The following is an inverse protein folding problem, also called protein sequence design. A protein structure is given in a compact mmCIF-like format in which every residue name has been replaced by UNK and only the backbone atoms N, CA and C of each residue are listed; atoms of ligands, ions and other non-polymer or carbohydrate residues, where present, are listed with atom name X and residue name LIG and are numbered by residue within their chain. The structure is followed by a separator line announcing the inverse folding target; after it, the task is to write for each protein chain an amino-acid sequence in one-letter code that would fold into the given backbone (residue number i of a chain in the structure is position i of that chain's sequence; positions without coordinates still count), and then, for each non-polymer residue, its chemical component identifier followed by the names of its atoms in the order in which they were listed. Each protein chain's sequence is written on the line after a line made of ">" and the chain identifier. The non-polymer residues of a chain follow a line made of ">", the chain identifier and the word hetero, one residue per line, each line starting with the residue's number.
data_IF_282662948738
#
_entry.id   IF_282662948738
#
_cell.length_a   1.000
_cell.length_b   1.000
_cell.length_c   1.000
_cell.angle_alpha   90.00
_cell.angle_beta   90.00
_cell.angle_gamma   90.00
#
_symmetry.space_group_name_H-M   'P 1'
#
loop_
_entity.id
_entity.type
_entity.pdbx_description
1 polymer ?
#
# COMPACT_ATOMS: atom_id res chain seq x y z
N UNK A 1 -43.14 29.43 -9.78
CA UNK A 1 -42.52 28.44 -9.53
C UNK A 1 -41.20 28.98 -9.19
N UNK A 2 -40.96 28.81 -8.09
CA UNK A 2 -38.90 29.14 -8.15
C UNK A 2 -38.18 27.95 -8.46
N UNK A 3 -37.88 27.72 -9.22
CA UNK A 3 -36.43 26.77 -9.47
C UNK A 3 -35.80 26.98 -8.33
N UNK A 4 -35.68 25.68 -7.47
CA UNK A 4 -34.51 25.51 -6.97
C UNK A 4 -33.43 25.27 -7.19
N UNK A 5 -32.46 26.33 -7.42
CA UNK A 5 -31.12 25.96 -7.90
C UNK A 5 -30.40 24.93 -7.22
N UNK A 6 -30.03 23.92 -8.01
CA UNK A 6 -29.44 22.48 -7.28
C UNK A 6 -28.21 23.45 -6.85
N UNK A 7 -27.58 23.52 -5.67
CA UNK A 7 -26.22 23.62 -4.82
C UNK A 7 -25.71 23.04 -6.19
N UNK A 8 -24.24 23.85 -6.53
CA UNK A 8 -23.46 23.71 -7.46
C UNK A 8 -22.09 23.01 -6.28
N UNK A 9 -22.47 22.73 -5.26
CA UNK A 9 -21.61 22.22 -4.23
C UNK A 9 -20.40 21.33 -4.23
N UNK A 10 -20.99 19.67 -5.52
CA UNK A 10 -19.85 19.07 -6.04
C UNK A 10 -18.82 19.39 -6.77
N UNK A 11 -18.16 20.42 -6.52
CA UNK A 11 -16.75 20.57 -7.12
C UNK A 11 -15.99 19.50 -6.94
N UNK A 12 -15.65 18.50 -7.63
CA UNK A 12 -14.77 16.92 -7.49
C UNK A 12 -13.20 17.93 -8.14
N UNK A 13 -12.96 19.15 -7.40
CA UNK A 13 -11.45 18.85 -7.71
C UNK A 13 -10.48 17.92 -7.41
N UNK A 14 -9.68 17.53 -7.97
CA UNK A 14 -8.99 16.59 -7.84
C UNK A 14 -7.93 17.22 -6.81
N UNK A 15 -7.93 16.88 -5.62
CA UNK A 15 -6.53 17.31 -4.56
C UNK A 15 -5.26 15.97 -4.82
N UNK A 16 -4.67 16.77 -5.48
CA UNK A 16 -2.99 16.36 -5.70
C UNK A 16 -2.61 15.92 -4.15
N UNK A 17 -2.74 16.65 -3.20
CA UNK A 17 -2.27 16.19 -1.98
C UNK A 17 -2.83 14.69 -1.41
N UNK A 18 -4.38 14.57 -1.53
CA UNK A 18 -5.26 13.32 -0.90
C UNK A 18 -4.84 12.10 -2.20
N UNK A 19 -4.18 12.36 -2.75
CA UNK A 19 -3.86 10.91 -3.97
C UNK A 19 -2.39 10.98 -3.98
N UNK A 20 -1.18 11.83 -3.54
CA UNK A 20 -0.06 11.87 -3.13
C UNK A 20 0.18 10.90 -1.74
N UNK A 21 -0.44 11.33 -0.99
CA UNK A 21 -1.16 10.43 0.75
C UNK A 21 -1.38 9.34 0.28
N UNK A 22 -1.85 8.78 -0.95
CA UNK A 22 -2.87 7.54 -0.47
C UNK A 22 -1.79 6.63 -1.68
N UNK A 23 -0.94 7.23 -2.55
CA UNK A 23 0.26 6.60 -3.62
C UNK A 23 0.97 6.49 -2.67
N UNK A 24 1.53 7.85 -1.40
CA UNK A 24 2.64 6.85 -0.56
C UNK A 24 2.65 5.99 0.42
N UNK A 25 1.50 5.77 0.67
CA UNK A 25 0.86 4.43 1.72
C UNK A 25 0.75 3.64 0.86
N UNK A 26 0.32 3.39 -0.15
CA UNK A 26 0.66 2.04 -1.44
C UNK A 26 2.33 1.81 -1.41
N UNK A 27 3.06 2.71 -1.92
CA UNK A 27 4.57 2.36 -2.13
C UNK A 27 5.05 1.99 -0.80
N UNK A 28 4.82 2.48 0.92
CA UNK A 28 5.46 2.19 1.84
C UNK A 28 5.25 0.69 2.20
N UNK A 29 3.68 0.66 2.21
CA UNK A 29 3.08 -1.66 2.24
C UNK A 29 3.80 -2.02 1.52
N UNK A 30 4.19 -1.67 0.27
CA UNK A 30 4.34 -2.60 -0.93
C UNK A 30 6.46 -3.02 -0.73
N UNK A 31 6.98 -1.60 -0.39
CA UNK A 31 8.29 -1.57 -0.26
C UNK A 31 8.45 -2.27 1.59
N UNK A 32 7.95 -2.15 2.78
CA UNK A 32 8.08 -2.72 3.80
C UNK A 32 7.55 -4.22 3.57
N UNK A 33 6.78 -4.92 2.42
CA UNK A 33 6.39 -6.40 2.50
C UNK A 33 7.32 -6.85 1.48
N UNK A 34 8.06 -6.43 0.79
CA UNK A 34 9.26 -6.79 -0.42
C UNK A 34 10.73 -6.88 1.08
N UNK A 35 10.95 -5.95 1.83
CA UNK A 35 11.92 -6.18 2.02
C UNK A 35 11.69 -7.28 3.33
N UNK A 36 10.55 -7.28 3.63
CA UNK A 36 10.34 -8.74 4.73
C UNK A 36 10.56 -9.87 3.93
N UNK A 37 9.80 -10.00 2.68
CA UNK A 37 10.24 -11.04 1.83
C UNK A 37 11.85 -11.48 1.48
N UNK A 38 12.44 -10.33 1.36
CA UNK A 38 14.10 -10.17 0.93
C UNK A 38 14.99 -11.07 2.54
N UNK A 39 14.33 -10.50 3.67
CA UNK A 39 15.21 -11.33 4.97
C UNK A 39 14.41 -12.37 4.97
N UNK A 40 13.14 -12.88 4.51
CA UNK A 40 12.93 -14.48 4.49
C UNK A 40 13.84 -15.53 3.83
N UNK A 41 14.35 -14.57 2.35
CA UNK A 41 15.19 -15.08 1.57
C UNK A 41 16.46 -15.32 2.25
N UNK A 42 17.16 -14.39 3.08
CA UNK A 42 18.05 -14.53 3.79
C UNK A 42 18.30 -15.47 4.61
N UNK A 43 17.10 -15.35 6.08
CA UNK A 43 17.15 -16.40 6.80
C UNK A 43 17.03 -17.99 6.12
N UNK A 44 16.77 -17.97 4.59
CA UNK A 44 16.52 -19.44 4.16
C UNK A 44 18.16 -19.78 3.59
N UNK A 45 18.91 -18.39 3.20
CA UNK A 45 20.09 -19.29 2.11
C UNK A 45 20.89 -19.01 4.01
N UNK A 46 20.99 -18.60 4.89
CA UNK A 46 21.81 -19.07 6.00
C UNK A 46 20.96 -20.42 6.84
N UNK A 47 20.17 -20.90 6.30
CA UNK A 47 19.56 -21.86 6.55
C UNK A 47 18.76 -22.24 8.44
N UNK A 48 18.34 -20.59 8.48
CA UNK A 48 18.08 -20.63 10.13
C UNK A 48 16.07 -20.92 9.83
N UNK A 49 15.67 -21.30 8.01
CA UNK A 49 14.37 -21.64 7.58
C UNK A 49 14.59 -22.64 6.44
N UNK A 50 13.69 -23.88 6.57
CA UNK A 50 13.52 -24.79 5.34
C UNK A 50 13.50 -23.94 4.39
N UNK A 51 14.29 -24.83 3.46
CA UNK A 51 14.42 -24.55 1.88
C UNK A 51 13.25 -25.10 1.00
N UNK A 52 12.17 -23.81 0.83
CA UNK A 52 11.02 -24.18 0.07
C UNK A 52 10.85 -23.50 -1.47
N UNK A 53 12.04 -22.47 -1.11
CA UNK A 53 11.79 -21.34 -2.53
C UNK A 53 13.09 -21.00 -3.17
N UNK A 54 14.11 -21.39 -2.34
CA UNK A 54 15.43 -21.44 -3.10
C UNK A 54 16.48 -22.79 -3.41
N UNK A 55 17.13 -22.96 -4.57
CA UNK A 55 17.38 -23.80 -4.73
C UNK A 55 18.61 -24.50 -4.43
N UNK A 56 19.42 -23.17 -4.22
CA UNK A 56 21.07 -23.06 -3.72
C UNK A 56 21.36 -22.06 -3.21
N UNK A 57 22.06 -21.60 -1.92
CA UNK A 57 22.46 -20.37 -0.88
C UNK A 57 22.64 -19.12 -2.03
N UNK A 58 24.02 -19.21 -3.10
CA UNK A 58 23.70 -18.32 -3.83
C UNK A 58 22.89 -18.04 -4.37
N UNK A 59 22.33 -18.64 -5.14
CA UNK A 59 20.55 -18.16 -5.48
C UNK A 59 20.35 -16.91 -4.50
N UNK A 60 19.60 -17.71 -3.17
CA UNK A 60 18.97 -16.94 -2.12
C UNK A 60 19.52 -15.68 -1.87
N UNK A 61 21.32 -15.58 -2.08
CA UNK A 61 21.63 -14.45 -1.42
C UNK A 61 21.71 -13.43 -2.47
N UNK A 62 21.38 -13.87 -3.73
CA UNK A 62 21.96 -12.42 -4.57
C UNK A 62 20.28 -12.65 -4.91
N UNK A 63 19.27 -12.93 -4.70
CA UNK A 63 17.71 -12.37 -4.62
C UNK A 63 17.33 -11.74 -3.40
N UNK A 64 18.19 -11.71 -2.50
CA UNK A 64 17.96 -10.90 -1.38
C UNK A 64 18.74 -9.87 -1.08
N UNK A 65 19.63 -9.74 -2.37
CA UNK A 65 20.58 -8.10 -2.33
C UNK A 65 19.65 -7.82 -3.15
N UNK A 66 19.07 -8.15 -4.08
CA UNK A 66 18.26 -7.12 -5.64
C UNK A 66 17.09 -6.65 -4.60
N UNK A 67 15.99 -7.80 -3.77
CA UNK A 67 15.41 -7.13 -3.35
C UNK A 67 15.20 -6.30 -2.05
N UNK A 68 15.74 -6.32 -1.48
CA UNK A 68 16.65 -5.44 -0.44
C UNK A 68 17.02 -4.13 -1.02
N UNK A 69 17.43 -4.04 -2.00
CA UNK A 69 18.17 -2.84 -2.37
C UNK A 69 16.78 -2.06 -3.36
N UNK A 70 15.79 -2.46 -3.73
CA UNK A 70 14.76 -2.44 -4.79
C UNK A 70 14.10 -2.24 -3.83
N UNK A 71 13.52 -2.58 -2.73
CA UNK A 71 12.28 -1.92 -1.46
C UNK A 71 13.41 -1.08 -0.72
N UNK A 72 14.57 -1.16 -0.61
CA UNK A 72 15.01 0.35 0.17
C UNK A 72 14.31 1.49 -0.95
N UNK A 73 15.01 1.36 -2.26
CA UNK A 73 14.45 2.36 -3.40
C UNK A 73 13.22 2.73 -3.43
N UNK A 74 12.22 1.60 -3.50
CA UNK A 74 10.35 2.16 -3.40
C UNK A 74 10.68 2.83 -2.13
N UNK A 75 10.93 2.47 -0.44
CA UNK A 75 10.51 3.24 0.19
C UNK A 75 11.43 4.35 0.31
N UNK A 76 12.02 4.72 0.07
CA UNK A 76 12.71 6.24 -0.70
C UNK A 76 12.04 6.99 -1.23
N UNK A 77 11.16 6.76 -2.63
CA UNK A 77 10.16 7.54 -3.16
C UNK A 77 9.42 8.90 -2.23
N UNK A 78 8.56 7.44 -1.26
CA UNK A 78 7.29 8.45 -0.75
C UNK A 78 8.20 10.19 0.55
N UNK A 79 9.50 8.96 0.80
CA UNK A 79 9.93 10.29 1.54
C UNK A 79 10.59 11.18 1.49
N UNK A 80 11.41 10.96 0.14
CA UNK A 80 11.93 11.68 0.02
C UNK A 80 11.04 13.11 -1.44
N UNK A 81 10.37 12.60 -1.95
CA UNK A 81 9.40 13.21 -3.05
C UNK A 81 7.99 13.41 -3.24
N UNK A 82 7.69 12.50 -2.05
CA UNK A 82 6.16 13.15 -2.25
C UNK A 82 6.04 13.96 -0.63
N UNK A 83 7.00 13.48 0.31
CA UNK A 83 6.98 14.07 1.98
C UNK A 83 5.20 14.52 2.35
N UNK A 84 4.74 13.89 1.89
CA UNK A 84 3.48 13.75 2.47
C UNK A 84 2.75 12.73 3.75
N UNK A 85 2.99 12.66 4.86
CA UNK A 85 2.75 12.11 6.02
C UNK A 85 1.59 12.02 6.55
N UNK A 86 0.69 12.69 5.81
CA UNK A 86 -0.72 12.73 6.55
C UNK A 86 -2.07 12.76 5.62
N UNK A 87 -2.99 11.72 6.38
CA UNK A 87 -3.82 10.99 5.45
C UNK A 87 -5.14 12.92 5.88
N UNK A 88 -5.61 13.09 5.06
CA UNK A 88 -6.44 14.57 4.94
C UNK A 88 -7.95 13.93 4.39
N UNK A 89 -8.43 13.71 6.34
CA UNK A 89 -10.06 13.05 6.35
C UNK A 89 -10.83 13.81 6.70
N UNK A 90 -10.67 15.35 6.48
CA UNK A 90 -11.40 16.46 7.60
C UNK A 90 -13.36 16.80 7.49
N UNK A 91 -13.54 16.72 5.56
CA UNK A 91 -15.01 16.49 5.14
C UNK A 91 -15.33 14.87 4.78
N UNK A 92 -16.66 14.89 4.48
CA UNK A 92 -17.00 13.28 4.09
C UNK A 92 -16.63 13.58 2.55
N UNK A 93 -16.63 14.71 1.33
CA UNK A 93 -15.86 14.53 0.49
C UNK A 93 -14.32 14.08 0.43
N UNK A 94 -13.66 14.47 1.15
CA UNK A 94 -12.40 14.39 1.25
C UNK A 94 -12.50 12.83 1.70
N UNK A 95 -13.11 12.12 2.27
CA UNK A 95 -13.03 10.77 3.01
C UNK A 95 -13.86 9.73 1.87
N UNK A 96 -14.61 9.98 0.38
CA UNK A 96 -15.14 9.58 -0.47
C UNK A 96 -13.66 9.94 -1.95
N UNK A 97 -12.92 10.72 -1.90
CA UNK A 97 -11.92 11.35 -2.78
C UNK A 97 -11.06 10.26 -2.44
N UNK A 98 -10.53 10.40 -1.00
CA UNK A 98 -9.79 9.18 -0.66
C UNK A 98 -10.02 7.58 -1.04
N UNK A 99 -11.05 7.15 -0.51
CA UNK A 99 -11.68 6.04 -0.94
C UNK A 99 -11.47 5.57 -2.33
N UNK A 100 -12.15 6.89 -3.35
CA UNK A 100 -12.04 6.74 -4.97
C UNK A 100 -10.13 5.94 -5.61
N UNK A 101 -9.10 7.02 -4.89
CA UNK A 101 -7.97 7.06 -5.00
C UNK A 101 -7.35 5.90 -4.97
N UNK A 102 -7.67 5.30 -3.35
CA UNK A 102 -6.97 4.18 -3.00
C UNK A 102 -7.60 2.97 -3.80
N UNK A 103 -9.20 2.60 -4.44
CA UNK A 103 -9.16 1.88 -4.76
C UNK A 103 -8.64 1.74 -6.30
N UNK A 104 -8.54 2.72 -6.76
CA UNK A 104 -8.34 3.48 -8.27
C UNK A 104 -6.30 2.85 -8.30
N UNK A 105 -5.58 3.32 -7.17
CA UNK A 105 -4.31 3.13 -7.28
C UNK A 105 -4.24 1.30 -7.42
N UNK A 106 -5.26 0.53 -5.97
CA UNK A 106 -4.81 -0.96 -6.08
C UNK A 106 -5.11 -1.25 -7.70
N UNK A 107 -5.88 -0.98 -8.39
CA UNK A 107 -6.78 -1.82 -9.51
C UNK A 107 -5.56 -1.65 -10.28
N UNK A 108 -4.85 -0.36 -10.46
CA UNK A 108 -4.35 -0.17 -11.28
C UNK A 108 -3.11 -0.83 -11.12
N UNK A 109 -2.22 -0.93 -9.86
CA UNK A 109 -1.29 -2.07 -9.73
C UNK A 109 -1.73 -3.40 -9.47
N UNK A 110 -2.84 -3.71 -9.13
CA UNK A 110 -3.31 -5.30 -9.48
C UNK A 110 -3.19 -5.90 -10.98
N UNK A 111 -3.55 -4.75 -11.80
CA UNK A 111 -3.39 -5.25 -13.00
C UNK A 111 -1.86 -5.25 -14.04
N UNK A 112 -1.31 -4.05 -13.31
CA UNK A 112 0.41 -3.99 -13.87
C UNK A 112 1.06 -5.58 -13.16
N UNK A 113 1.18 -5.87 -11.87
CA UNK A 113 1.53 -7.23 -10.84
C UNK A 113 1.09 -8.47 -11.50
N UNK A 114 -0.03 -8.19 -12.25
CA UNK A 114 -0.83 -9.84 -13.06
C UNK A 114 -0.17 -9.79 -14.33
N UNK A 115 0.44 -8.83 -14.98
CA UNK A 115 0.68 -8.80 -16.45
C UNK A 115 2.49 -8.47 -16.18
N UNK A 116 2.95 -7.81 -15.39
CA UNK A 116 4.21 -7.65 -16.14
C UNK A 116 5.16 -8.47 -15.51
N UNK A 117 4.73 -9.40 -14.80
CA UNK A 117 5.81 -10.61 -13.89
C UNK A 117 5.98 -11.86 -14.75
N UNK A 118 6.43 -12.08 -15.26
CA UNK A 118 7.02 -13.39 -15.76
C UNK A 118 7.07 -14.80 -14.50
N UNK A 119 5.96 -15.49 -14.89
CA UNK A 119 6.07 -16.51 -13.34
C UNK A 119 7.37 -17.92 -13.60
N UNK A 120 8.10 -17.77 -13.98
CA UNK A 120 9.24 -18.81 -14.39
C UNK A 120 9.72 -19.50 -13.00
N UNK A 121 10.22 -18.57 -12.33
CA UNK A 121 10.65 -18.78 -10.68
C UNK A 121 9.96 -19.06 -9.62
N UNK A 122 10.04 -19.91 -8.92
CA UNK A 122 9.08 -19.02 -7.63
C UNK A 122 9.22 -17.88 -7.11
N UNK A 123 10.41 -17.14 -6.70
CA UNK A 123 10.70 -16.12 -6.06
C UNK A 123 10.28 -14.74 -7.20
N UNK A 124 9.71 -15.21 -8.35
CA UNK A 124 9.43 -14.19 -9.45
C UNK A 124 7.83 -14.34 -9.06
N UNK A 125 7.44 -15.33 -8.70
CA UNK A 125 6.37 -15.65 -8.90
C UNK A 125 5.50 -15.16 -7.14
N UNK A 126 6.33 -15.52 -6.27
CA UNK A 126 5.97 -14.71 -4.88
C UNK A 126 6.15 -13.09 -4.85
N UNK A 127 6.92 -12.38 -6.05
CA UNK A 127 7.02 -11.43 -6.06
C UNK A 127 5.91 -11.24 -6.92
N UNK A 128 4.62 -11.43 -7.88
CA UNK A 128 3.87 -10.96 -8.11
C UNK A 128 3.16 -11.50 -7.05
N UNK A 129 3.01 -12.38 -7.13
CA UNK A 129 2.12 -12.61 -5.64
C UNK A 129 1.57 -11.39 -3.85
N UNK A 130 2.91 -11.21 -3.74
CA UNK A 130 3.27 -10.09 -2.70
C UNK A 130 2.16 -9.01 -3.53
N UNK A 131 3.00 -8.42 -4.85
CA UNK A 131 2.30 -6.89 -5.62
C UNK A 131 0.56 -7.18 -5.70
N UNK A 132 0.13 -8.43 -5.85
CA UNK A 132 -1.36 -8.97 -5.90
C UNK A 132 -2.27 -8.18 -4.55
N UNK A 133 -1.45 -9.24 -3.22
CA UNK A 133 -1.97 -9.03 -2.27
C UNK A 133 -1.91 -7.63 -1.64
N UNK A 134 -0.69 -7.13 -1.35
CA UNK A 134 -0.64 -5.57 -1.25
C UNK A 134 -1.58 -4.79 -2.55
N UNK A 135 -1.65 -4.66 -3.30
CA UNK A 135 -2.96 -3.93 -3.83
C UNK A 135 -4.42 -4.33 -3.52
N UNK A 136 -4.68 -5.70 -3.37
CA UNK A 136 -6.05 -6.31 -3.37
C UNK A 136 -6.71 -6.04 -1.37
N UNK A 137 -5.09 -6.22 -0.64
CA UNK A 137 -5.81 -5.51 0.62
C UNK A 137 -5.92 -3.71 0.93
N UNK A 138 -5.37 -2.79 -0.29
CA UNK A 138 -5.25 -1.55 -0.16
C UNK A 138 -7.06 -1.71 -0.85
N UNK A 139 -7.07 -2.55 -1.77
CA UNK A 139 -8.65 -2.18 -2.22
C UNK A 139 -9.64 -2.16 -1.42
N UNK A 140 -9.69 -2.81 -0.51
CA UNK A 140 -10.49 -3.67 0.96
C UNK A 140 -10.58 -2.89 2.03
N UNK A 141 -8.97 -3.05 2.58
CA UNK A 141 -9.03 -2.79 3.81
C UNK A 141 -9.20 -1.16 3.99
N UNK A 142 -8.50 -0.50 3.13
CA UNK A 142 -8.14 1.02 3.01
C UNK A 142 -9.38 2.16 3.33
N UNK A 143 -10.40 1.60 2.58
CA UNK A 143 -11.83 2.17 2.33
C UNK A 143 -12.39 2.21 3.95
N UNK A 144 -12.50 0.97 4.34
CA UNK A 144 -12.66 0.19 5.59
C UNK A 144 -12.15 0.99 6.62
N UNK A 145 -10.81 1.11 6.69
CA UNK A 145 -10.06 2.03 8.05
C UNK A 145 -9.97 3.17 7.79
N UNK A 146 -9.87 4.04 6.80
CA UNK A 146 -10.80 5.23 6.29
C UNK A 146 -11.86 5.48 6.80
N UNK A 147 -12.89 4.94 6.57
CA UNK A 147 -14.23 5.28 6.84
C UNK A 147 -14.44 5.18 8.46
N UNK A 148 -13.60 4.14 9.42
CA UNK A 148 -13.59 3.74 10.65
C UNK A 148 -13.10 5.20 11.08
N UNK A 149 -11.69 5.39 10.70
CA UNK A 149 -10.90 6.81 11.33
C UNK A 149 -11.80 8.09 11.30
N UNK A 150 -12.73 7.90 10.30
CA UNK A 150 -13.45 9.57 10.06
C UNK A 150 -14.65 9.37 10.75
N UNK A 151 -15.30 7.85 10.86
CA UNK A 151 -16.52 7.83 11.78
C UNK A 151 -16.01 8.33 13.68
N UNK A 152 -14.52 7.69 14.28
CA UNK A 152 -13.97 7.81 15.17
C UNK A 152 -13.82 9.49 15.55
N UNK A 153 -13.16 10.25 14.48
CA UNK A 153 -12.75 10.96 14.26
C UNK A 153 -13.12 12.37 15.69
N UNK A 154 -14.50 12.35 15.94
CA UNK A 154 -15.36 13.18 16.63
C UNK A 154 -14.78 12.70 18.11
N UNK A 155 -14.69 11.62 18.51
CA UNK A 155 -14.43 10.70 19.58
C UNK A 155 -12.73 10.82 20.16
N UNK A 156 -12.25 11.07 19.75
CA UNK A 156 -10.59 11.05 19.78
C UNK A 156 -9.60 11.65 18.82
N UNK A 157 -9.03 12.69 19.72
CA UNK A 157 -8.07 13.70 19.38
C UNK A 157 -7.15 12.88 18.77
N UNK A 158 -6.41 12.32 18.96
CA UNK A 158 -5.33 11.94 18.88
C UNK A 158 -5.16 10.87 17.65
N UNK A 159 -6.35 10.87 16.98
CA UNK A 159 -6.70 10.09 15.99
C UNK A 159 -5.86 10.95 14.44
N UNK A 160 -6.36 11.77 14.63
CA UNK A 160 -5.88 12.77 13.66
C UNK A 160 -4.30 13.13 13.22
N UNK A 161 -3.33 12.66 14.42
CA UNK A 161 -1.95 12.51 14.32
C UNK A 161 -1.28 11.16 14.26
N UNK A 162 -2.13 10.06 14.42
CA UNK A 162 -1.48 8.93 13.96
C UNK A 162 -2.21 8.45 12.86
N UNK A 163 -3.32 8.71 12.62
CA UNK A 163 -3.83 8.24 11.44
C UNK A 163 -3.83 7.86 10.52
N UNK A 164 -2.22 8.89 9.68
CA UNK A 164 -1.50 7.99 8.33
C UNK A 164 -0.80 6.74 9.02
N UNK A 165 0.24 6.81 9.98
CA UNK A 165 0.72 5.46 10.46
C UNK A 165 -0.21 4.09 10.96
N UNK A 166 -1.24 4.50 11.51
CA UNK A 166 -2.37 3.53 11.64
C UNK A 166 -2.97 2.69 10.48
N UNK A 167 -3.47 3.71 9.31
CA UNK A 167 -3.48 2.77 8.25
C UNK A 167 -2.42 2.41 7.48
N UNK A 168 -1.43 2.93 7.37
CA UNK A 168 -0.35 2.50 7.01
C UNK A 168 -0.29 0.91 7.79
N UNK A 169 -0.37 0.52 9.01
CA UNK A 169 0.12 -0.81 9.49
C UNK A 169 -1.06 -1.27 9.45
N UNK A 170 -2.37 -1.35 9.27
CA UNK A 170 -3.27 -2.20 8.92
C UNK A 170 -3.18 -2.08 7.67
N UNK A 171 -3.21 -1.63 6.58
CA UNK A 171 -2.60 -2.13 5.10
C UNK A 171 -1.58 -3.28 5.08
N UNK A 172 -0.60 -2.69 5.74
CA UNK A 172 1.06 -4.35 5.69
C UNK A 172 0.34 -5.27 6.36
N UNK A 173 -0.55 -5.21 7.68
CA UNK A 173 -0.96 -6.53 8.51
C UNK A 173 -1.98 -7.00 7.55
N UNK A 174 -2.69 -5.95 6.79
CA UNK A 174 -4.21 -6.94 6.16
C UNK A 174 -3.46 -7.62 4.68
N UNK A 175 -2.27 -7.29 4.17
CA UNK A 175 -1.64 -8.03 3.05
C UNK A 175 -1.30 -9.03 3.45
N UNK A 176 -1.01 -9.37 4.46
CA UNK A 176 -0.46 -10.82 5.18
C UNK A 176 -1.26 -11.44 5.30
N UNK A 177 -2.56 -11.50 4.85
CA UNK A 177 -4.03 -12.57 4.94
C UNK A 177 -4.18 -12.43 3.33
N UNK A 178 -3.54 -11.93 2.31
CA UNK A 178 -3.58 -12.05 1.04
C UNK A 178 -2.48 -12.67 -0.22
N UNK A 179 -1.59 -13.11 1.18
CA UNK A 179 -0.15 -14.08 0.64
C UNK A 179 -0.66 -15.07 1.12
#
# INVERSE_FOLDING_TARGET
>A
MQYQKIPNELNFRFESKNFLSIFGLYLFSLGAILSGYSLYLLLESVGRTERIIISWTGQGLFWFLILFLISIFILFIPVEFLNVFRVYNSSFKDLIINIIYSIFISLFFLILFQYSINLETLILNDISSIGKAVSFSGFISVPIILFLLHSLRNTVKLLDRFSYSFVLLTWILSSQLFI
#
